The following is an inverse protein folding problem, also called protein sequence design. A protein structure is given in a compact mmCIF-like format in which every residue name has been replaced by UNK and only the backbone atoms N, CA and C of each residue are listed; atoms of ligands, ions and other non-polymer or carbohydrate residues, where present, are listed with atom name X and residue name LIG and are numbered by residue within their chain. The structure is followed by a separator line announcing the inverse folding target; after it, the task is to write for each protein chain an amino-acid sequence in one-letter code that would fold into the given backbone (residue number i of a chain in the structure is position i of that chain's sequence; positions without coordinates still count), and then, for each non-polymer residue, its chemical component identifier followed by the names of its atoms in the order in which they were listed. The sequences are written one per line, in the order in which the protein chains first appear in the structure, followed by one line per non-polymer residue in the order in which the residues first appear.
data_IF_388289185078
#
_entry.id   IF_388289185078
#
_cell.length_a   1.000
_cell.length_b   1.000
_cell.length_c   1.000
_cell.angle_alpha   90.00
_cell.angle_beta   90.00
_cell.angle_gamma   90.00
#
_symmetry.space_group_name_H-M   'P 1'
#
loop_
_entity.id
_entity.type
_entity.pdbx_description
1 polymer ?
#
# COMPACT_ATOMS: atom_id res chain seq x y z
N UNK A 1 -49.42 -35.24 47.39
CA UNK A 1 -49.27 -35.48 46.10
C UNK A 1 -48.29 -34.28 45.76
N UNK A 2 -47.05 -34.11 45.61
CA UNK A 2 -46.20 -33.33 45.17
C UNK A 2 -46.08 -33.29 43.48
N UNK A 3 -46.03 -32.03 43.20
CA UNK A 3 -45.82 -31.72 41.87
C UNK A 3 -45.16 -30.15 41.91
N UNK A 4 -44.29 -29.86 42.31
CA UNK A 4 -43.42 -28.61 42.18
C UNK A 4 -43.16 -28.93 40.32
N UNK A 5 -42.89 -27.22 39.67
CA UNK A 5 -42.30 -26.96 38.33
C UNK A 5 -42.96 -25.88 37.85
N UNK A 6 -41.54 -24.75 38.44
CA UNK A 6 -41.21 -23.62 37.86
C UNK A 6 -40.49 -23.66 36.29
N UNK A 7 -41.46 -22.78 35.29
CA UNK A 7 -40.85 -22.89 34.43
C UNK A 7 -40.84 -21.50 34.29
N UNK A 8 -39.54 -21.15 33.67
CA UNK A 8 -38.96 -19.73 33.81
C UNK A 8 -39.20 -18.79 32.96
N UNK A 9 -39.78 -17.63 33.24
CA UNK A 9 -39.84 -16.25 32.40
C UNK A 9 -38.72 -15.88 31.35
N UNK A 10 -38.98 -15.96 30.26
CA UNK A 10 -38.07 -15.71 29.28
C UNK A 10 -37.90 -14.39 29.42
N UNK A 11 -36.64 -13.78 29.94
CA UNK A 11 -36.23 -12.46 29.77
C UNK A 11 -35.78 -11.89 28.57
N UNK A 12 -36.05 -10.65 28.40
CA UNK A 12 -36.30 -10.04 27.27
C UNK A 12 -34.70 -9.43 27.19
N UNK A 13 -33.96 -9.28 28.74
CA UNK A 13 -32.61 -8.15 28.81
C UNK A 13 -31.62 -9.32 28.09
N UNK A 14 -31.48 -9.97 28.23
CA UNK A 14 -30.16 -10.67 27.80
C UNK A 14 -30.31 -10.73 26.22
N UNK A 15 -31.21 -10.31 25.50
CA UNK A 15 -30.91 -10.52 23.97
C UNK A 15 -30.66 -8.81 23.21
N UNK A 16 -30.69 -7.88 24.01
CA UNK A 16 -30.00 -6.88 24.15
C UNK A 16 -28.80 -6.29 24.55
N UNK A 17 -28.48 -7.28 25.09
CA UNK A 17 -26.91 -7.08 25.96
C UNK A 17 -25.40 -7.91 24.38
N UNK A 18 -26.37 -8.87 24.15
CA UNK A 18 -25.67 -9.37 22.57
C UNK A 18 -25.61 -8.89 21.41
N UNK A 19 -26.34 -7.92 21.34
CA UNK A 19 -26.20 -6.89 20.34
C UNK A 19 -25.06 -5.89 20.69
N UNK A 20 -24.95 -5.64 21.67
CA UNK A 20 -23.90 -4.47 22.65
C UNK A 20 -22.72 -5.77 22.35
N UNK A 21 -22.40 -6.73 22.35
CA UNK A 21 -21.28 -8.01 22.31
C UNK A 21 -20.93 -8.10 20.92
N UNK A 22 -21.86 -8.28 19.91
CA UNK A 22 -22.14 -8.19 18.54
C UNK A 22 -21.43 -6.96 18.01
N UNK A 23 -21.62 -5.91 18.09
CA UNK A 23 -21.38 -4.55 17.68
C UNK A 23 -20.10 -4.18 18.07
N UNK A 24 -19.90 -4.73 19.42
CA UNK A 24 -18.20 -4.42 20.00
C UNK A 24 -17.46 -5.66 19.49
N UNK A 25 -17.67 -6.60 18.64
CA UNK A 25 -16.57 -7.66 18.23
C UNK A 25 -16.59 -7.53 16.72
N UNK A 26 -17.42 -6.27 16.04
CA UNK A 26 -17.38 -5.78 14.82
C UNK A 26 -16.55 -4.64 14.91
N UNK A 27 -16.55 -3.71 15.84
CA UNK A 27 -15.42 -2.71 15.87
C UNK A 27 -14.54 -3.01 16.98
N UNK A 28 -14.57 -3.85 17.16
CA UNK A 28 -12.76 -5.00 17.93
C UNK A 28 -12.26 -5.51 16.48
N UNK A 29 -13.05 -6.33 15.87
CA UNK A 29 -12.16 -7.14 14.75
C UNK A 29 -12.53 -6.91 13.13
N UNK A 30 -13.59 -5.65 13.11
CA UNK A 30 -14.08 -5.15 11.65
C UNK A 30 -13.76 -4.29 11.14
N UNK A 31 -12.60 -3.41 11.28
CA UNK A 31 -11.87 -2.33 10.95
C UNK A 31 -10.84 -2.87 10.59
N UNK A 32 -10.44 -3.57 9.57
CA UNK A 32 -9.79 -4.20 8.71
C UNK A 32 -9.63 -2.71 7.86
N UNK A 33 -9.13 -1.38 7.92
CA UNK A 33 -8.85 -0.71 6.89
C UNK A 33 -7.91 -0.83 6.48
N UNK A 34 -8.14 -1.64 4.94
CA UNK A 34 -7.68 -1.87 3.70
C UNK A 34 -6.87 0.03 3.33
N UNK A 35 -5.61 -0.14 4.18
CA UNK A 35 -4.08 0.73 3.80
C UNK A 35 -4.34 0.85 1.93
N UNK A 36 -4.87 1.22 1.53
CA UNK A 36 -4.55 1.55 0.05
C UNK A 36 -3.55 2.70 0.22
N UNK A 37 -1.96 2.00 0.35
CA UNK A 37 -1.37 2.79 0.15
C UNK A 37 -1.11 3.90 -1.27
N UNK A 38 -1.11 4.87 -0.80
CA UNK A 38 -1.48 5.92 -2.04
C UNK A 38 0.14 5.69 -2.93
N UNK A 39 0.17 4.91 -3.98
CA UNK A 39 1.07 4.91 -4.56
C UNK A 39 1.32 6.88 -5.31
N UNK A 40 2.62 7.15 -4.78
CA UNK A 40 2.34 8.35 -5.68
C UNK A 40 3.13 8.03 -6.61
N UNK A 41 3.01 7.74 -7.87
CA UNK A 41 4.29 7.08 -8.82
C UNK A 41 5.02 8.07 -9.23
N UNK A 42 6.25 7.80 -8.80
CA UNK A 42 7.32 8.82 -9.00
C UNK A 42 8.24 8.65 -10.46
N UNK A 43 8.28 9.36 -11.07
CA UNK A 43 8.90 9.10 -12.45
C UNK A 43 10.61 9.74 -12.60
N UNK A 44 11.61 9.26 -13.20
CA UNK A 44 12.30 9.87 -13.52
C UNK A 44 12.95 10.90 -14.34
N UNK A 45 14.23 11.20 -15.17
CA UNK A 45 14.23 11.62 -16.36
C UNK A 45 13.70 11.04 -17.09
N UNK A 46 14.09 9.75 -17.13
CA UNK A 46 13.47 9.00 -18.61
C UNK A 46 12.25 8.89 -18.98
N UNK A 47 11.34 9.58 -18.24
CA UNK A 47 10.03 9.60 -18.62
C UNK A 47 9.58 10.92 -20.04
N UNK A 48 10.67 11.36 -20.06
CA UNK A 48 10.59 12.04 -21.47
C UNK A 48 11.77 11.86 -22.43
N UNK A 49 12.48 10.40 -22.26
CA UNK A 49 13.21 9.82 -23.18
C UNK A 49 12.31 9.60 -24.86
N UNK A 50 12.67 9.36 -25.87
CA UNK A 50 11.68 8.79 -27.03
C UNK A 50 12.13 7.36 -27.18
N UNK A 51 12.70 6.63 -26.78
CA UNK A 51 13.04 5.53 -26.95
C UNK A 51 12.09 4.63 -25.76
N UNK A 52 11.22 3.68 -26.52
CA UNK A 52 10.28 3.27 -25.55
C UNK A 52 10.92 2.31 -24.27
N UNK A 53 12.23 1.57 -24.91
CA UNK A 53 12.98 0.74 -23.63
C UNK A 53 13.37 1.92 -22.91
N UNK A 54 13.76 3.35 -22.91
CA UNK A 54 14.11 4.05 -21.92
C UNK A 54 13.15 4.54 -20.81
N UNK A 55 12.06 4.77 -21.58
CA UNK A 55 10.86 5.10 -21.10
C UNK A 55 9.94 4.16 -20.22
N UNK A 56 10.17 2.66 -20.22
CA UNK A 56 9.55 1.71 -19.70
C UNK A 56 10.74 1.66 -18.18
N UNK A 57 11.29 2.08 -17.78
CA UNK A 57 12.24 2.35 -16.56
C UNK A 57 11.89 3.76 -15.72
N UNK A 58 11.35 4.31 -16.55
CA UNK A 58 10.78 6.29 -16.04
C UNK A 58 10.19 5.55 -14.21
N UNK A 59 9.30 4.73 -14.22
CA UNK A 59 8.82 4.82 -12.79
C UNK A 59 9.77 3.70 -11.89
N UNK A 60 11.37 3.95 -11.83
CA UNK A 60 12.19 2.85 -11.43
C UNK A 60 12.57 3.45 -9.94
N UNK A 61 12.66 3.66 -9.16
CA UNK A 61 13.00 4.17 -7.71
C UNK A 61 14.34 4.42 -7.92
N UNK A 62 15.47 3.98 -8.73
CA UNK A 62 15.92 4.82 -9.21
C UNK A 62 16.40 5.62 -10.11
N UNK A 63 17.10 6.73 -9.61
CA UNK A 63 16.89 8.14 -10.28
C UNK A 63 18.27 8.54 -11.24
N UNK A 64 17.75 7.69 -12.67
CA UNK A 64 18.22 7.20 -14.14
C UNK A 64 18.14 8.77 -14.69
N UNK A 65 19.54 8.87 -15.03
CA UNK A 65 20.07 9.44 -15.97
C UNK A 65 19.99 9.20 -17.60
N UNK A 66 19.47 10.38 -18.89
CA UNK A 66 19.92 9.64 -19.61
C UNK A 66 21.38 10.13 -20.30
N UNK A 67 21.90 9.62 -21.23
CA UNK A 67 23.15 9.72 -21.41
C UNK A 67 23.91 10.91 -22.06
N UNK A 68 24.21 11.77 -20.90
CA UNK A 68 24.61 13.58 -21.35
C UNK A 68 25.16 13.99 -20.48
N UNK A 69 25.48 15.28 -21.02
CA UNK A 69 26.50 16.16 -20.21
C UNK A 69 26.08 16.37 -18.51
N UNK A 70 24.44 15.96 -18.30
CA UNK A 70 23.75 16.48 -16.71
C UNK A 70 24.43 15.42 -16.55
N UNK A 71 24.17 13.97 -16.51
CA UNK A 71 24.74 13.12 -15.71
C UNK A 71 26.89 13.10 -15.17
N UNK A 72 27.25 13.68 -16.31
CA UNK A 72 28.78 13.66 -15.83
C UNK A 72 29.00 14.96 -15.06
N UNK A 73 27.79 16.02 -15.18
CA UNK A 73 28.09 16.98 -14.14
C UNK A 73 27.82 17.24 -12.77
N UNK A 74 26.52 16.00 -12.54
CA UNK A 74 25.57 15.81 -11.43
C UNK A 74 26.88 14.65 -10.99
N UNK A 75 27.81 13.98 -11.44
CA UNK A 75 28.94 12.98 -10.84
C UNK A 75 30.00 13.87 -10.42
N UNK A 76 30.57 14.56 -11.23
CA UNK A 76 31.35 15.51 -10.98
C UNK A 76 31.31 16.68 -9.73
N UNK A 77 29.63 16.89 -9.86
CA UNK A 77 29.58 17.50 -8.61
C UNK A 77 29.19 16.96 -7.48
N UNK A 78 28.81 16.05 -7.59
CA UNK A 78 28.75 14.91 -5.94
C UNK A 78 29.85 14.26 -5.93
N UNK A 79 31.15 13.90 -6.91
CA UNK A 79 32.05 13.63 -6.40
C UNK A 79 31.83 12.04 -6.16
N UNK A 80 30.66 11.35 -7.53
CA UNK A 80 30.22 9.83 -7.22
C UNK A 80 30.80 9.38 -8.95
N UNK A 81 31.09 7.73 -8.72
CA UNK A 81 30.85 7.30 -10.07
C UNK A 81 29.95 6.90 -10.83
N UNK A 82 30.09 6.91 -12.02
CA UNK A 82 29.14 6.30 -12.91
C UNK A 82 28.83 4.88 -12.60
N UNK A 83 27.74 4.34 -12.70
CA UNK A 83 27.36 3.47 -12.99
C UNK A 83 26.31 3.28 -14.49
N UNK A 84 27.11 2.51 -15.80
CA UNK A 84 26.78 2.74 -16.49
C UNK A 84 25.70 1.90 -16.80
N UNK A 85 24.64 1.47 -17.41
CA UNK A 85 23.65 0.75 -17.56
C UNK A 85 23.52 0.60 -19.19
N UNK A 86 23.43 -0.35 -20.16
CA UNK A 86 23.15 -0.11 -21.76
C UNK A 86 22.54 -1.28 -21.71
N UNK A 87 21.28 -1.58 -22.63
CA UNK A 87 20.05 -2.48 -22.71
C UNK A 87 19.50 -2.16 -24.12
N UNK A 88 18.73 -3.04 -24.80
CA UNK A 88 17.98 -2.75 -25.88
C UNK A 88 16.55 -3.75 -25.97
N UNK A 89 15.65 -3.48 -26.39
CA UNK A 89 14.59 -3.92 -26.54
C UNK A 89 14.08 -4.79 -27.90
N UNK A 90 13.83 -5.80 -28.39
CA UNK A 90 13.35 -5.82 -29.79
C UNK A 90 11.74 -6.13 -29.89
#
# INVERSE_FOLDING_TARGET
MSQTSTAACRCPALMIQAFFWLALLVVVFGVSTAHTSEKTEHYNRLIHEKSPYLAQHANNPIWWYPWGEEAFAAAKRENKPIFLSIGYST
#
